data_IF_079374760743
#
_entry.id   IF_079374760743
#
_cell.length_a   1.000
_cell.length_b   1.000
_cell.length_c   1.000
_cell.angle_alpha   90.00
_cell.angle_beta   90.00
_cell.angle_gamma   90.00
#
_symmetry.space_group_name_H-M   'P 1'
#
loop_
_entity.id
_entity.type
_entity.pdbx_description
1 polymer ?
#
# COMPACT_ATOMS: atom_id res chain seq x y z
N UNK A 1 -4.56 -3.34 20.62
CA UNK A 1 -5.95 -2.61 20.16
C UNK A 1 -6.93 -2.98 19.67
N UNK A 2 -8.46 -3.05 19.74
CA UNK A 2 -9.51 -3.26 20.08
C UNK A 2 -10.32 -2.72 18.77
N UNK A 3 -10.19 -2.81 17.07
CA UNK A 3 -11.32 -1.79 16.38
C UNK A 3 -12.52 -2.86 16.17
N UNK A 4 -13.73 -2.01 16.04
CA UNK A 4 -14.99 -2.71 16.20
C UNK A 4 -15.30 -4.04 15.85
N UNK A 5 -14.39 -4.99 15.28
CA UNK A 5 -14.57 -6.10 14.95
C UNK A 5 -12.81 -7.23 14.38
N UNK A 6 -11.52 -6.40 15.38
CA UNK A 6 -10.13 -6.73 14.93
C UNK A 6 -9.75 -6.95 16.45
N UNK A 7 -8.81 -7.79 16.88
CA UNK A 7 -7.99 -7.81 17.85
C UNK A 7 -6.60 -7.57 17.29
N UNK A 8 -6.14 -6.63 17.33
CA UNK A 8 -4.59 -6.66 17.07
C UNK A 8 -3.54 -7.04 18.17
N UNK A 9 -3.17 -8.29 18.01
CA UNK A 9 -2.45 -8.20 19.17
C UNK A 9 -0.86 -8.80 18.56
N UNK A 10 0.20 -7.53 18.14
CA UNK A 10 1.71 -8.03 17.29
C UNK A 10 2.59 -7.83 18.13
N UNK A 11 3.47 -8.35 18.73
CA UNK A 11 4.73 -7.93 19.39
C UNK A 11 5.95 -6.47 18.35
N UNK A 12 6.52 -5.79 19.22
CA UNK A 12 7.21 -5.17 18.04
C UNK A 12 8.43 -5.84 17.98
N UNK A 13 8.64 -5.57 16.77
CA UNK A 13 10.02 -6.08 15.94
C UNK A 13 9.47 -7.09 14.71
N UNK A 14 10.68 -7.35 13.49
CA UNK A 14 10.99 -7.77 12.82
C UNK A 14 10.44 -9.67 13.12
N UNK A 15 8.39 -9.85 12.39
CA UNK A 15 8.44 -11.57 12.78
C UNK A 15 7.64 -11.29 11.41
N UNK A 16 7.43 -13.24 11.85
CA UNK A 16 6.51 -13.86 10.84
C UNK A 16 4.80 -13.38 11.12
N UNK A 17 4.33 -12.96 10.06
CA UNK A 17 3.04 -12.85 10.15
C UNK A 17 2.32 -13.75 8.86
N UNK A 18 1.32 -14.19 9.51
CA UNK A 18 0.66 -14.67 8.61
C UNK A 18 -0.69 -14.10 7.64
N UNK A 19 -1.66 -14.25 7.11
CA UNK A 19 -2.99 -13.53 6.39
C UNK A 19 -3.53 -13.01 7.07
N UNK A 20 -3.94 -12.80 8.34
CA UNK A 20 -5.07 -12.58 9.27
C UNK A 20 -3.87 -11.09 9.95
N UNK A 21 -2.68 -11.66 10.59
CA UNK A 21 -2.20 -10.93 10.96
C UNK A 21 -1.59 -9.91 10.44
N UNK A 22 -1.18 -9.90 8.41
CA UNK A 22 -0.82 -9.10 7.60
C UNK A 22 -1.75 -7.95 7.66
N UNK A 23 -2.89 -8.11 7.49
CA UNK A 23 -4.43 -7.46 7.39
C UNK A 23 -4.76 -6.57 8.75
N UNK A 24 -4.20 -7.10 9.71
CA UNK A 24 -4.61 -6.77 10.94
C UNK A 24 -3.34 -5.25 10.60
N UNK A 25 -1.88 -5.88 10.98
CA UNK A 25 -1.09 -4.49 10.87
C UNK A 25 -1.02 -3.13 9.87
N UNK A 26 -1.98 -4.25 8.41
CA UNK A 26 -2.19 -3.00 7.59
C UNK A 26 -3.48 -1.87 7.47
N UNK A 27 -4.15 -2.72 8.53
CA UNK A 27 -5.49 -2.15 8.31
C UNK A 27 -5.57 -1.01 9.96
N UNK A 28 -4.39 -1.40 10.91
CA UNK A 28 -4.29 -0.61 12.22
C UNK A 28 -4.04 1.18 11.91
N UNK A 29 -5.12 1.90 13.00
CA UNK A 29 -5.50 3.13 12.60
C UNK A 29 -4.96 4.42 13.90
N UNK A 30 -4.73 3.93 14.73
CA UNK A 30 -4.98 4.27 16.22
C UNK A 30 -3.57 4.06 16.85
N UNK A 31 -2.22 4.62 15.87
CA UNK A 31 -0.82 5.05 16.94
C UNK A 31 -0.88 5.96 17.20
N UNK A 32 0.26 6.66 17.62
CA UNK A 32 0.45 7.61 18.03
C UNK A 32 0.26 8.84 17.46
N UNK A 33 0.77 9.19 16.27
CA UNK A 33 0.91 9.85 14.65
C UNK A 33 -0.46 9.93 14.37
N UNK A 34 -1.73 9.18 14.62
CA UNK A 34 -3.33 8.60 13.53
C UNK A 34 -2.72 8.24 12.18
N UNK A 35 -3.47 8.37 11.45
CA UNK A 35 -3.62 8.02 10.10
C UNK A 35 -2.93 8.95 8.96
N UNK A 36 -2.90 10.01 9.78
CA UNK A 36 -2.35 10.84 8.35
C UNK A 36 -0.52 11.54 8.65
N UNK A 37 -0.09 10.27 9.98
CA UNK A 37 1.09 10.32 10.19
C UNK A 37 2.57 10.68 9.50
N UNK A 38 2.30 10.87 8.25
CA UNK A 38 3.13 11.47 7.20
C UNK A 38 2.57 12.55 6.33
N UNK A 39 2.55 13.66 6.19
CA UNK A 39 3.04 14.42 5.48
C UNK A 39 3.96 14.97 5.31
N UNK A 40 4.83 14.84 6.57
CA UNK A 40 6.26 15.34 7.10
C UNK A 40 7.13 14.17 5.81
N UNK A 41 6.61 13.04 5.22
CA UNK A 41 7.66 12.42 4.55
C UNK A 41 8.31 11.60 5.74
N UNK A 42 7.87 11.38 6.71
CA UNK A 42 8.63 10.58 7.52
C UNK A 42 7.36 9.25 7.75
N UNK A 43 8.35 7.71 7.72
CA UNK A 43 7.73 6.64 7.89
C UNK A 43 6.75 5.68 9.08
N UNK A 44 5.92 6.71 9.59
CA UNK A 44 5.29 6.52 10.58
C UNK A 44 3.52 6.54 9.77
N UNK A 45 2.65 5.72 10.63
CA UNK A 45 1.39 5.47 10.35
C UNK A 45 0.78 4.07 9.72
N UNK A 46 -0.04 4.45 9.09
CA UNK A 46 -0.98 3.26 8.27
C UNK A 46 -0.56 3.10 6.85
N UNK A 47 -0.08 4.15 5.89
CA UNK A 47 0.78 3.96 5.11
C UNK A 47 2.19 3.59 4.86
N UNK A 48 3.27 3.75 6.11
CA UNK A 48 4.02 3.19 6.54
C UNK A 48 4.09 1.86 6.54
N UNK A 49 3.34 1.31 7.35
CA UNK A 49 3.01 0.00 7.74
C UNK A 49 2.48 -0.67 6.21
N UNK A 50 1.70 0.14 5.38
CA UNK A 50 1.36 -1.01 3.77
C UNK A 50 2.37 -0.76 3.38
N UNK A 51 3.27 0.04 3.11
CA UNK A 51 4.91 0.06 2.50
C UNK A 51 5.59 -1.12 2.50
N UNK A 52 5.72 -1.12 3.98
CA UNK A 52 6.29 -2.02 4.56
C UNK A 52 5.92 -3.28 3.82
N UNK A 53 4.53 -3.66 4.53
CA UNK A 53 4.17 -5.14 3.81
C UNK A 53 4.32 -5.70 2.27
N UNK A 54 3.86 -4.44 1.67
CA UNK A 54 3.98 -4.36 0.36
C UNK A 54 5.61 -4.84 -0.31
N UNK A 55 6.54 -3.70 0.68
CA UNK A 55 8.22 -4.33 0.56
C UNK A 55 8.06 -5.68 0.90
N UNK A 56 7.73 -6.16 1.75
CA UNK A 56 8.23 -7.70 2.28
C UNK A 56 7.20 -8.73 1.24
N UNK A 57 6.37 -8.46 0.51
CA UNK A 57 5.49 -9.28 -0.12
C UNK A 57 6.22 -9.28 -1.47
N UNK A 58 6.86 -8.42 -1.94
CA UNK A 58 7.56 -8.25 -3.04
C UNK A 58 9.06 -8.67 -3.37
N UNK A 59 9.32 -8.99 -1.96
CA UNK A 59 10.42 -9.02 -1.72
C UNK A 59 10.70 -10.48 -1.71
N UNK A 60 9.31 -11.35 -1.26
CA UNK A 60 9.42 -12.84 -1.13
C UNK A 60 8.66 -13.54 -2.38
N UNK A 61 8.53 -12.08 -2.90
CA UNK A 61 8.16 -13.35 -4.79
C UNK A 61 9.53 -13.85 -5.41
N UNK A 62 10.64 -13.40 -4.95
CA UNK A 62 12.15 -13.78 -5.52
C UNK A 62 12.23 -14.82 -5.23
N UNK A 63 11.52 -15.37 -3.53
CA UNK A 63 11.69 -17.13 -3.10
C UNK A 63 11.46 -18.10 -4.02
N UNK A 64 12.04 -18.95 -4.63
CA UNK A 64 11.60 -20.51 -5.25
C UNK A 64 10.79 -20.80 -4.61
N UNK A 65 10.03 -21.06 -3.59
CA UNK A 65 9.08 -21.85 -2.85
C UNK A 65 8.04 -20.47 -3.07
N UNK A 66 7.71 -19.61 -3.30
CA UNK A 66 6.70 -19.00 -3.29
C UNK A 66 6.47 -19.11 -4.93
N UNK A 67 7.66 -19.24 -5.92
CA UNK A 67 7.17 -19.63 -7.42
C UNK A 67 6.10 -21.27 -7.33
N UNK A 68 6.79 -21.93 -6.42
CA UNK A 68 6.12 -23.14 -6.45
C UNK A 68 4.66 -23.07 -5.82
N UNK A 69 4.18 -21.64 -5.00
CA UNK A 69 3.08 -21.28 -4.59
C UNK A 69 2.03 -20.67 -5.84
N UNK A 70 2.29 -19.81 -6.68
CA UNK A 70 1.90 -19.39 -7.58
C UNK A 70 0.56 -19.64 -7.72
N UNK A 71 0.09 -20.65 -8.29
CA UNK A 71 -1.08 -21.07 -8.85
C UNK A 71 -2.03 -21.03 -7.59
N UNK A 72 -1.66 -21.25 -6.76
CA UNK A 72 -2.72 -20.76 -5.07
C UNK A 72 -2.82 -19.30 -5.22
N UNK A 73 -1.63 -18.48 -5.24
CA UNK A 73 -1.66 -17.26 -5.28
C UNK A 73 -2.73 -16.47 -5.89
N UNK A 74 -2.76 -17.03 -7.57
CA UNK A 74 -3.37 -16.63 -8.13
C UNK A 74 -4.58 -16.80 -8.36
N UNK A 75 -4.98 -17.69 -7.65
CA UNK A 75 -6.44 -18.00 -6.93
C UNK A 75 -7.08 -17.40 -6.05
N UNK A 76 -6.18 -17.14 -4.96
CA UNK A 76 -6.24 -16.11 -3.72
C UNK A 76 -6.72 -14.71 -4.69
N UNK A 77 -5.80 -14.45 -5.40
CA UNK A 77 -6.14 -12.55 -6.13
C UNK A 77 -7.52 -12.63 -6.71
N UNK A 78 -7.56 -13.73 -7.67
CA UNK A 78 -8.68 -14.13 -8.19
C UNK A 78 -10.27 -13.59 -7.22
N UNK A 79 -10.31 -14.64 -5.93
CA UNK A 79 -11.09 -14.63 -5.07
C UNK A 79 -11.23 -13.01 -4.57
N UNK A 80 -10.19 -12.29 -4.82
CA UNK A 80 -10.26 -11.19 -3.94
C UNK A 80 -10.76 -9.89 -4.62
N UNK A 81 -10.28 -9.63 -6.15
CA UNK A 81 -9.89 -8.86 -6.30
C UNK A 81 -11.53 -8.97 -7.64
N UNK A 82 -12.00 -7.78 -8.28
CA UNK A 82 -13.18 -7.93 -9.13
C UNK A 82 -12.21 -6.89 -10.42
N UNK A 83 -12.05 -7.80 -11.18
CA UNK A 83 -11.52 -6.49 -12.28
C UNK A 83 -12.04 -7.26 -13.91
N UNK A 84 -12.05 -6.18 -14.86
CA UNK A 84 -11.87 -6.13 -16.14
C UNK A 84 -11.23 -7.11 -17.11
N UNK A 85 -9.78 -6.69 -16.14
CA UNK A 85 -8.46 -7.20 -16.77
C UNK A 85 -8.68 -8.77 -17.02
N UNK A 86 -8.48 -9.29 -18.27
CA UNK A 86 -8.06 -10.73 -18.91
C UNK A 86 -6.95 -11.30 -18.08
N UNK A 87 -6.75 -12.33 -17.81
CA UNK A 87 -6.16 -13.40 -17.10
C UNK A 87 -4.63 -13.12 -17.73
N UNK A 88 -4.27 -13.10 -19.32
CA UNK A 88 -3.49 -12.72 -20.23
C UNK A 88 -2.81 -11.40 -19.67
N UNK A 89 -3.69 -10.21 -19.76
CA UNK A 89 -3.01 -9.18 -19.17
C UNK A 89 -2.59 -8.97 -17.96
N UNK A 90 -2.82 -9.41 -17.43
CA UNK A 90 -2.84 -9.76 -16.18
C UNK A 90 -1.39 -10.23 -15.70
N UNK A 91 -1.26 -11.46 -16.67
CA UNK A 91 0.05 -11.92 -16.59
C UNK A 91 0.97 -11.63 -17.24
N UNK A 92 0.96 -10.62 -18.28
CA UNK A 92 1.89 -9.73 -18.88
C UNK A 92 2.36 -8.66 -18.04
N UNK A 93 1.30 -8.13 -17.11
CA UNK A 93 1.95 -7.27 -16.28
C UNK A 93 3.18 -7.54 -14.99
N UNK A 94 2.43 -8.81 -15.01
CA UNK A 94 3.51 -9.64 -13.69
C UNK A 94 5.21 -10.52 -14.30
N UNK A 95 4.42 -10.74 -15.91
CA UNK A 95 6.05 -11.11 -16.38
C UNK A 95 7.13 -9.88 -16.76
N UNK A 96 6.41 -8.73 -16.58
CA UNK A 96 7.23 -7.34 -17.31
C UNK A 96 7.81 -6.74 -16.04
N UNK A 97 7.17 -6.66 -15.17
CA UNK A 97 7.72 -5.85 -13.96
C UNK A 97 7.99 -7.30 -12.62
N UNK A 98 8.71 -7.99 -13.01
CA UNK A 98 9.18 -9.37 -11.98
C UNK A 98 10.33 -8.91 -11.79
N UNK A 99 11.43 -8.23 -12.40
CA UNK A 99 12.39 -7.78 -11.88
C UNK A 99 12.27 -6.36 -10.71
N UNK A 100 11.14 -5.67 -10.74
CA UNK A 100 11.43 -4.62 -9.93
C UNK A 100 11.33 -5.29 -8.41
N UNK A 101 12.18 -4.29 -7.93
CA UNK A 101 12.43 -4.37 -6.40
C UNK A 101 11.69 -3.38 -5.62
N UNK A 102 11.22 -3.30 -4.65
CA UNK A 102 10.85 -2.04 -3.80
C UNK A 102 11.36 -1.41 -3.59
N UNK A 103 12.98 -1.36 -3.77
CA UNK A 103 13.25 0.18 -3.78
C UNK A 103 13.60 0.55 -5.25
N UNK A 104 13.21 0.43 -6.17
CA UNK A 104 12.75 1.32 -7.64
C UNK A 104 11.46 1.72 -7.52
N UNK A 105 10.86 1.26 -6.14
CA UNK A 105 9.50 2.19 -6.24
C UNK A 105 9.61 3.22 -5.54
N UNK A 106 9.16 4.64 -6.38
CA UNK A 106 9.81 6.03 -5.68
C UNK A 106 7.81 5.75 -4.86
N UNK A 107 7.86 7.16 -4.00
CA UNK A 107 6.55 6.77 -3.58
C UNK A 107 6.76 8.41 -3.61
N UNK A 108 5.23 8.92 -4.49
CA UNK A 108 4.98 10.20 -4.33
C UNK A 108 3.81 10.78 -3.33
N UNK A 109 4.14 11.19 -2.23
CA UNK A 109 2.90 11.70 -1.33
C UNK A 109 1.45 12.84 -2.05
N UNK A 110 0.51 11.98 -1.95
CA UNK A 110 -0.44 13.29 -2.30
C UNK A 110 -0.57 14.54 -1.49
N UNK A 111 -0.02 15.50 -1.88
CA UNK A 111 -0.26 16.64 -1.29
C UNK A 111 -1.53 17.32 -1.09
N UNK A 112 -2.34 17.30 0.33
CA UNK A 112 -3.26 17.21 0.71
C UNK A 112 -3.22 17.85 2.33
N UNK A 113 -4.10 18.54 2.89
CA UNK A 113 -4.68 18.37 4.26
C UNK A 113 -5.88 17.48 4.99
N UNK A 114 -5.27 16.81 5.69
CA UNK A 114 -7.26 16.45 6.16
C UNK A 114 -8.03 18.08 6.58
N UNK A 115 -9.29 17.82 6.45
CA UNK A 115 -9.74 19.00 7.04
C UNK A 115 -10.74 18.09 7.14
N UNK A 116 -12.03 18.70 7.98
CA UNK A 116 -13.52 17.99 8.59
C UNK A 116 -14.42 19.69 8.11
N UNK A 117 -15.43 18.52 7.27
CA UNK A 117 -16.44 19.42 6.53
C UNK A 117 -17.65 18.60 7.39
N UNK A 118 -18.87 19.28 8.05
CA UNK A 118 -19.64 19.04 8.57
C UNK A 118 -19.54 17.16 9.48
N UNK A 119 -18.56 17.54 10.23
CA UNK A 119 -18.11 16.61 10.99
C UNK A 119 -17.70 15.52 10.31
N UNK A 120 -17.45 15.28 8.60
CA UNK A 120 -16.71 14.23 8.18
C UNK A 120 -15.53 14.63 7.43
N UNK A 121 -14.34 13.92 8.08
CA UNK A 121 -12.73 13.77 7.61
C UNK A 121 -13.11 14.20 6.10
N UNK A 122 -11.82 15.15 5.51
CA UNK A 122 -11.55 15.01 3.82
C UNK A 122 -10.19 15.42 4.23
N UNK A 123 -9.58 14.49 2.80
CA UNK A 123 -8.22 15.60 2.13
C UNK A 123 -8.68 16.35 1.16
N UNK A 124 -8.22 17.62 1.37
CA UNK A 124 -8.48 18.90 0.65
C UNK A 124 -7.29 18.58 -0.19
N UNK A 125 -6.98 18.23 -1.66
CA UNK A 125 -6.02 18.83 -2.33
C UNK A 125 -5.08 20.10 -2.79
N UNK A 126 -3.82 20.40 -2.42
CA UNK A 126 -3.07 21.10 -2.14
C UNK A 126 -3.03 21.74 -4.14
N UNK A 127 -3.90 22.00 -4.72
CA UNK A 127 -4.21 21.93 -6.58
C UNK A 127 -2.32 22.48 -7.08
N UNK A 128 -2.24 23.30 -6.51
CA UNK A 128 -0.82 24.18 -7.28
C UNK A 128 0.53 23.07 -6.85
N UNK A 129 0.53 22.45 -5.58
CA UNK A 129 1.32 21.87 -5.35
C UNK A 129 0.98 20.17 -6.17
N UNK A 130 0.10 19.77 -6.40
CA UNK A 130 -0.55 18.56 -6.70
C UNK A 130 0.10 18.63 -8.48
N UNK A 131 -0.09 19.98 -9.10
CA UNK A 131 0.02 20.02 -10.02
C UNK A 131 1.65 19.81 -10.60
N UNK A 132 2.28 20.06 -9.30
CA UNK A 132 4.06 20.68 -9.79
C UNK A 132 4.46 18.81 -9.44
N UNK A 133 4.01 18.15 -8.53
CA UNK A 133 4.39 17.26 -7.79
C UNK A 133 3.89 15.78 -8.69
N UNK A 134 3.21 16.01 -9.08
CA UNK A 134 2.32 14.56 -10.27
C UNK A 134 1.90 14.63 -11.32
N UNK A 135 1.83 16.02 -11.68
CA UNK A 135 1.86 16.68 -13.66
C UNK A 135 3.00 15.54 -14.34
N UNK A 136 4.45 15.88 -13.70
CA UNK A 136 5.39 15.35 -14.22
C UNK A 136 4.77 13.92 -14.50
N UNK A 137 4.39 13.06 -13.54
CA UNK A 137 4.12 11.61 -14.00
C UNK A 137 3.31 11.29 -14.70
N UNK A 138 2.40 12.21 -15.20
CA UNK A 138 1.44 11.73 -16.59
C UNK A 138 1.82 12.84 -17.50
N UNK A 139 3.19 13.75 -17.61
CA UNK A 139 3.53 14.20 -19.11
C UNK A 139 2.74 15.51 -18.65
N UNK A 140 1.96 15.65 -17.91
CA UNK A 140 1.35 17.30 -17.32
C UNK A 140 2.43 18.39 -17.69
N UNK A 141 2.75 19.03 -18.09
CA UNK A 141 3.49 20.58 -18.06
C UNK A 141 3.13 21.04 -16.62
N UNK A 142 3.98 21.75 -15.50
CA UNK A 142 3.89 22.77 -14.54
C UNK A 142 4.08 23.84 -14.63
N UNK A 143 2.50 24.34 -15.42
CA UNK A 143 2.39 26.00 -15.95
C UNK A 143 1.76 26.48 -14.29
#
# INVERSE_FOLDING_TARGET
>A
YKAVDVLIDLQPGVQHLDGEQALEYARFRMDAIGDFGTWSGEDHGRVARQKKLMAAIIDQTKDVRTLLRLPAIIRAVQAAVTTDMSFSVMARIGMTYKDVAYADVESVPFPGLPQYVDGISYVIPKTDVLRTTTGPLFGIPAN
#
